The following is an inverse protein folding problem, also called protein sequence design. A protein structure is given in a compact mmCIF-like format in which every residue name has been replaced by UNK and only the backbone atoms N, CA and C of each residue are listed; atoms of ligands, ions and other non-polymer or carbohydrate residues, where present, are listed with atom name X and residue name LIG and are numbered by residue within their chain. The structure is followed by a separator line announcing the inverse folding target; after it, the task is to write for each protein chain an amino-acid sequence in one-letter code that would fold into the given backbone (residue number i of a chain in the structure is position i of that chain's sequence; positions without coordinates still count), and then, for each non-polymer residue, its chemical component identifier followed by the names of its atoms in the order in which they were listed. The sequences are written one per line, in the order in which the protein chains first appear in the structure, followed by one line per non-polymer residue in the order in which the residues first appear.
data_IF_727656196041
#
_entry.id   IF_727656196041
#
_cell.length_a   1.000
_cell.length_b   1.000
_cell.length_c   1.000
_cell.angle_alpha   90.00
_cell.angle_beta   90.00
_cell.angle_gamma   90.00
#
_symmetry.space_group_name_H-M   'P 1'
#
loop_
_entity.id
_entity.type
_entity.pdbx_description
1 polymer ?
#
# COMPACT_ATOMS: atom_id res chain seq x y z
N UNK A 1 -5.44 17.45 -14.41
CA UNK A 1 -5.89 15.92 -14.82
C UNK A 1 -6.51 15.46 -13.05
N UNK A 2 -7.63 14.74 -13.28
CA UNK A 2 -8.11 13.95 -11.70
C UNK A 2 -7.46 13.21 -11.13
N UNK A 3 -7.13 13.09 -9.99
CA UNK A 3 -5.89 11.73 -9.65
C UNK A 3 -6.72 10.29 -9.89
N UNK A 4 -8.30 10.49 -9.78
CA UNK A 4 -9.07 9.35 -9.73
C UNK A 4 -8.87 8.59 -11.74
N UNK A 5 -8.80 9.76 -12.66
CA UNK A 5 -8.46 9.41 -14.03
C UNK A 5 -6.90 8.87 -14.10
N UNK A 6 -6.19 9.17 -13.48
CA UNK A 6 -4.84 8.62 -14.08
C UNK A 6 -4.60 7.16 -13.66
N UNK A 7 -5.52 6.79 -12.30
CA UNK A 7 -5.03 5.21 -11.64
C UNK A 7 -6.46 4.34 -12.82
N UNK A 8 -7.13 4.99 -12.88
CA UNK A 8 -8.09 4.10 -14.05
C UNK A 8 -7.96 4.12 -15.17
N UNK A 9 -7.10 5.06 -16.04
CA UNK A 9 -6.43 5.32 -16.92
C UNK A 9 -5.03 3.91 -17.06
N UNK A 10 -4.15 4.09 -15.78
CA UNK A 10 -3.60 2.73 -15.76
C UNK A 10 -3.86 1.44 -15.66
N UNK A 11 -5.37 1.27 -14.97
CA UNK A 11 -6.14 0.17 -15.02
C UNK A 11 -6.25 -0.21 -16.26
N UNK A 12 -7.16 0.51 -16.54
CA UNK A 12 -7.37 0.49 -18.10
C UNK A 12 -6.75 -0.12 -19.29
N UNK A 13 -4.99 0.63 -19.31
CA UNK A 13 -4.31 0.09 -20.02
C UNK A 13 -3.77 -0.88 -19.82
N UNK A 14 -3.84 -1.50 -18.41
CA UNK A 14 -3.23 -2.94 -18.08
C UNK A 14 -4.13 -4.16 -18.05
N UNK A 15 -5.22 -3.80 -18.61
CA UNK A 15 -6.26 -4.63 -19.18
C UNK A 15 -6.49 -4.61 -20.55
N UNK A 16 -5.90 -3.94 -21.21
CA UNK A 16 -6.12 -3.69 -22.44
C UNK A 16 -4.72 -4.67 -22.95
N UNK A 17 -3.82 -4.72 -22.23
CA UNK A 17 -2.44 -5.09 -22.21
C UNK A 17 -2.15 -6.91 -22.15
N UNK A 18 -3.11 -7.04 -20.93
CA UNK A 18 -3.60 -8.23 -20.63
C UNK A 18 -4.36 -9.36 -21.92
N UNK A 19 -5.45 -8.63 -22.36
CA UNK A 19 -6.51 -8.96 -23.55
C UNK A 19 -5.16 -9.21 -24.65
N UNK A 20 -4.03 -8.68 -24.71
CA UNK A 20 -3.32 -8.34 -25.64
C UNK A 20 -2.57 -9.41 -25.87
N UNK A 21 -2.22 -10.17 -24.82
CA UNK A 21 -2.03 -11.34 -24.09
C UNK A 21 -0.44 -10.87 -23.41
N UNK A 22 0.01 -9.69 -23.20
CA UNK A 22 1.35 -9.35 -22.51
C UNK A 22 1.25 -9.65 -21.06
N UNK A 23 1.41 -10.18 -20.62
CA UNK A 23 0.80 -10.77 -19.00
C UNK A 23 1.87 -10.99 -17.80
N UNK A 24 2.76 -10.33 -18.13
CA UNK A 24 3.87 -10.26 -17.17
C UNK A 24 4.16 -9.39 -16.51
N UNK A 25 3.30 -7.93 -16.69
CA UNK A 25 3.02 -6.86 -15.80
C UNK A 25 1.97 -6.85 -14.45
N UNK A 26 2.30 -6.82 -13.07
CA UNK A 26 1.36 -7.05 -11.91
C UNK A 26 0.65 -6.02 -12.01
N UNK A 27 -0.71 -6.59 -11.30
CA UNK A 27 -1.77 -5.77 -11.19
C UNK A 27 -1.81 -4.41 -10.60
N UNK A 28 -2.12 -3.37 -11.37
CA UNK A 28 -1.49 -1.96 -10.60
C UNK A 28 -1.59 -1.29 -9.23
N UNK A 29 -2.93 -2.12 -8.84
CA UNK A 29 -3.61 -2.14 -7.70
C UNK A 29 -2.91 -3.15 -6.44
N UNK A 30 -2.85 -4.44 -6.95
CA UNK A 30 -2.76 -5.75 -6.45
C UNK A 30 -1.30 -5.97 -6.46
N UNK A 31 -0.71 -5.40 -7.08
CA UNK A 31 0.42 -6.42 -7.54
C UNK A 31 0.44 -7.40 -8.29
N UNK A 32 1.31 -8.96 -7.48
CA UNK A 32 1.55 -10.30 -8.04
C UNK A 32 0.81 -10.56 -7.58
N UNK A 33 -0.18 -10.00 -6.04
CA UNK A 33 -1.05 -11.08 -5.70
C UNK A 33 -2.77 -11.45 -6.39
N UNK A 34 -2.54 -11.18 -7.62
CA UNK A 34 -3.41 -11.39 -8.63
C UNK A 34 -2.66 -11.70 -10.01
N UNK A 35 -2.60 -12.91 -10.32
CA UNK A 35 -2.68 -12.86 -12.10
C UNK A 35 -3.97 -13.43 -13.07
N UNK A 36 -3.48 -12.85 -14.31
CA UNK A 36 -4.82 -12.96 -14.99
C UNK A 36 -4.37 -13.51 -16.56
N UNK A 37 -5.11 -14.60 -17.00
CA UNK A 37 -4.75 -15.43 -17.85
C UNK A 37 -5.58 -15.57 -18.92
N UNK A 38 -5.68 -14.92 -20.40
CA UNK A 38 -6.32 -15.77 -21.28
C UNK A 38 -6.28 -17.05 -21.29
N UNK A 39 -7.71 -17.55 -21.39
CA UNK A 39 -7.33 -19.45 -21.89
C UNK A 39 -8.52 -19.26 -22.76
N UNK A 40 -8.36 -19.29 -24.09
CA UNK A 40 -9.10 -19.66 -25.08
C UNK A 40 -10.11 -17.90 -24.83
N UNK A 41 -11.52 -18.68 -24.87
CA UNK A 41 -12.35 -17.95 -24.35
C UNK A 41 -12.86 -17.14 -23.32
N UNK A 42 -11.87 -18.11 -21.89
CA UNK A 42 -12.20 -18.01 -20.49
C UNK A 42 -11.29 -16.98 -19.89
N UNK A 43 -11.66 -15.53 -19.46
CA UNK A 43 -10.05 -15.02 -18.53
C UNK A 43 -10.57 -15.34 -16.98
N UNK A 44 -8.75 -16.38 -17.03
CA UNK A 44 -8.75 -17.13 -15.39
C UNK A 44 -8.40 -16.15 -14.63
N UNK A 45 -9.24 -15.10 -13.13
CA UNK A 45 -8.84 -14.65 -12.67
C UNK A 45 -8.23 -15.92 -11.32
N UNK A 46 -6.87 -15.49 -10.76
CA UNK A 46 -6.35 -16.13 -9.32
C UNK A 46 -5.65 -15.73 -8.81
N UNK A 47 -5.68 -15.84 -7.66
CA UNK A 47 -4.74 -15.18 -6.09
C UNK A 47 -5.22 -14.95 -5.52
N UNK A 48 -5.02 -14.12 -4.09
CA UNK A 48 -5.02 -14.46 -2.92
C UNK A 48 -5.83 -12.55 -2.30
N UNK A 49 -6.78 -11.79 -2.50
CA UNK A 49 -7.12 -10.93 -1.73
C UNK A 49 -7.58 -10.80 -0.13
N UNK A 50 -7.60 -9.60 0.07
CA UNK A 50 -7.87 -9.23 1.70
C UNK A 50 -9.31 -8.78 2.33
N UNK A 51 -10.07 -9.24 1.07
CA UNK A 51 -11.40 -8.86 1.61
C UNK A 51 -12.14 -9.43 0.03
N UNK A 52 -13.50 -9.51 0.68
CA UNK A 52 -14.86 -10.45 -0.18
C UNK A 52 -15.06 -8.95 -1.28
N UNK A 53 -15.26 -7.62 -0.79
CA UNK A 53 -15.10 -6.37 -1.89
C UNK A 53 -14.01 -6.05 -2.69
N UNK A 54 -13.07 -6.14 -2.81
CA UNK A 54 -11.43 -6.60 -3.25
C UNK A 54 -11.67 -7.74 -4.38
N UNK A 55 -11.72 -8.76 -3.87
CA UNK A 55 -12.83 -9.66 -5.01
C UNK A 55 -13.73 -9.28 -5.68
N UNK A 56 -14.66 -9.30 -5.53
CA UNK A 56 -16.08 -8.83 -6.53
C UNK A 56 -15.39 -7.06 -7.08
N UNK A 57 -14.64 -6.50 -6.60
CA UNK A 57 -14.18 -5.12 -7.46
C UNK A 57 -13.24 -5.68 -8.91
N UNK A 58 -12.42 -6.67 -8.20
CA UNK A 58 -12.20 -7.48 -9.61
C UNK A 58 -13.04 -8.24 -10.72
N UNK A 59 -13.33 -8.86 -10.17
CA UNK A 59 -14.37 -9.60 -10.76
C UNK A 59 -15.41 -8.77 -11.77
N UNK A 60 -16.01 -7.72 -10.82
CA UNK A 60 -16.73 -6.32 -11.70
C UNK A 60 -15.62 -6.18 -12.86
N UNK A 61 -14.56 -5.54 -12.56
CA UNK A 61 -13.89 -5.28 -13.91
C UNK A 61 -13.30 -5.91 -14.69
N UNK A 62 -13.15 -7.16 -14.92
CA UNK A 62 -13.34 -8.07 -15.67
C UNK A 62 -14.67 -8.72 -16.38
N UNK A 63 -15.56 -8.66 -15.47
CA UNK A 63 -16.46 -8.77 -16.23
C UNK A 63 -17.21 -7.52 -17.77
N UNK A 64 -17.06 -6.23 -16.98
CA UNK A 64 -17.60 -5.25 -17.68
C UNK A 64 -16.13 -5.32 -19.46
N UNK A 65 -15.34 -6.30 -19.23
CA UNK A 65 -14.40 -6.20 -20.89
C UNK A 65 -14.87 -7.41 -21.37
N UNK A 66 -16.11 -8.07 -21.41
CA UNK A 66 -16.53 -9.44 -22.03
C UNK A 66 -16.90 -8.52 -23.18
N UNK A 67 -16.70 -9.85 -24.50
CA UNK A 67 -16.93 -9.25 -26.04
C UNK A 67 -15.35 -8.79 -26.22
N UNK A 68 -14.72 -8.59 -25.79
CA UNK A 68 -13.28 -8.37 -25.80
C UNK A 68 -11.82 -9.32 -26.09
N UNK A 69 -12.76 -10.10 -26.71
CA UNK A 69 -11.66 -11.50 -27.16
C UNK A 69 -11.67 -12.90 -26.01
N UNK A 70 -13.16 -12.32 -25.17
CA UNK A 70 -13.48 -13.62 -24.25
C UNK A 70 -14.87 -13.63 -23.85
N UNK A 71 -15.62 -14.44 -23.91
CA UNK A 71 -16.92 -14.57 -23.04
C UNK A 71 -17.19 -14.82 -21.79
N UNK A 72 -16.46 -15.22 -21.10
CA UNK A 72 -16.51 -15.68 -19.81
C UNK A 72 -15.63 -15.13 -19.18
N UNK A 73 -15.53 -15.10 -17.53
CA UNK A 73 -14.81 -14.54 -16.66
C UNK A 73 -14.74 -15.92 -15.43
N UNK A 74 -13.41 -16.58 -14.76
CA UNK A 74 -13.85 -17.99 -13.95
C UNK A 74 -12.59 -17.09 -13.14
N UNK A 75 -13.24 -17.46 -11.91
CA UNK A 75 -13.14 -16.56 -10.54
C UNK A 75 -13.07 -17.61 -9.55
N UNK A 76 -13.09 -18.63 -9.79
CA UNK A 76 -12.70 -20.13 -8.71
C UNK A 76 -11.66 -20.16 -8.08
N UNK A 77 -10.39 -19.77 -8.36
CA UNK A 77 -8.82 -19.53 -8.32
C UNK A 77 -9.02 -17.80 -7.94
N UNK A 78 -9.88 -17.39 -7.68
CA UNK A 78 -9.70 -16.54 -6.67
C UNK A 78 -9.89 -16.38 -5.52
N UNK A 79 -9.73 -16.29 -4.11
CA UNK A 79 -9.56 -16.66 -2.40
C UNK A 79 -9.35 -15.12 -2.14
N UNK A 80 -10.25 -15.16 -1.28
CA UNK A 80 -10.17 -14.10 0.11
C UNK A 80 -9.52 -15.33 1.44
N UNK A 81 -8.17 -14.71 1.79
CA UNK A 81 -7.37 -15.31 2.71
C UNK A 81 -8.30 -14.83 4.05
N UNK A 82 -8.85 -15.39 5.00
CA UNK A 82 -9.27 -14.84 6.13
C UNK A 82 -7.89 -14.61 7.06
N UNK A 83 -7.24 -13.94 7.12
CA UNK A 83 -6.75 -13.16 7.93
C UNK A 83 -7.41 -13.34 9.27
N UNK A 84 -7.10 -13.95 10.47
CA UNK A 84 -7.92 -13.64 11.71
C UNK A 84 -7.27 -12.31 12.55
N UNK A 85 -7.01 -11.48 11.78
CA UNK A 85 -6.29 -10.39 12.14
C UNK A 85 -7.53 -8.86 12.20
N UNK A 86 -8.20 -8.64 13.51
CA UNK A 86 -9.45 -8.02 13.48
C UNK A 86 -8.95 -6.52 13.36
N UNK A 87 -9.64 -6.08 12.41
CA UNK A 87 -9.45 -4.90 11.55
C UNK A 87 -9.88 -3.81 13.12
N UNK A 88 -9.29 -2.28 13.23
CA UNK A 88 -9.40 -1.64 13.80
C UNK A 88 -9.55 -1.65 15.56
N UNK A 89 -8.73 -2.58 16.00
CA UNK A 89 -8.51 -2.70 17.52
C UNK A 89 -7.43 -2.43 17.64
N UNK A 90 -6.18 -2.50 17.04
CA UNK A 90 -5.09 -1.95 17.43
C UNK A 90 -3.97 -1.27 16.06
N UNK A 91 -3.48 0.32 16.51
CA UNK A 91 -2.97 0.83 15.66
C UNK A 91 -1.48 0.61 15.72
N UNK A 92 -0.50 0.79 14.95
CA UNK A 92 1.21 0.55 14.93
C UNK A 92 1.82 2.06 14.05
N UNK A 93 2.43 2.36 15.03
CA UNK A 93 3.14 3.85 14.39
C UNK A 93 4.48 2.99 14.00
N UNK A 94 4.75 3.82 12.04
CA UNK A 94 5.75 3.41 12.10
C UNK A 94 6.63 4.80 11.77
N UNK A 95 7.91 4.75 11.94
CA UNK A 95 9.16 5.77 11.15
C UNK A 95 9.67 5.55 10.26
N UNK A 96 9.74 6.13 9.63
CA UNK A 96 10.99 6.42 8.53
C UNK A 96 12.13 7.03 8.05
N UNK A 97 13.07 7.04 7.98
CA UNK A 97 13.88 8.65 8.01
C UNK A 97 14.23 8.70 6.48
N UNK A 98 14.56 9.93 5.97
CA UNK A 98 14.92 10.23 4.71
C UNK A 98 15.55 11.28 4.60
N UNK A 99 16.68 11.47 3.74
CA UNK A 99 17.82 12.92 3.73
C UNK A 99 17.22 14.13 3.57
N UNK A 100 16.20 14.36 3.44
CA UNK A 100 15.58 15.67 3.40
C UNK A 100 14.01 15.43 3.10
N UNK A 101 13.27 16.72 3.99
CA UNK A 101 12.00 16.90 3.65
C UNK A 101 11.12 16.39 2.57
N UNK A 102 11.58 16.98 1.86
CA UNK A 102 10.90 16.75 -0.26
C UNK A 102 10.78 15.24 0.02
N UNK A 103 12.31 14.76 0.21
CA UNK A 103 12.17 13.02 -0.01
C UNK A 103 11.20 12.35 0.74
N UNK A 104 10.80 12.66 2.14
CA UNK A 104 9.70 12.32 3.25
C UNK A 104 8.30 12.55 1.96
N UNK A 105 8.59 14.06 1.86
CA UNK A 105 7.24 13.99 1.63
C UNK A 105 6.74 13.50 0.29
N UNK A 106 7.81 13.03 -0.80
CA UNK A 106 7.48 11.84 -2.27
C UNK A 106 7.45 10.55 -1.71
N UNK A 107 7.92 9.89 -0.39
CA UNK A 107 7.83 8.81 -0.23
C UNK A 107 6.14 8.70 0.56
N UNK A 108 6.12 9.66 1.40
CA UNK A 108 4.52 9.39 2.23
C UNK A 108 3.27 9.50 0.74
N UNK A 109 3.27 10.35 0.28
CA UNK A 109 2.72 10.37 -1.10
C UNK A 109 2.30 8.50 -2.00
N UNK A 110 3.70 8.59 -2.05
CA UNK A 110 3.54 7.18 -2.88
C UNK A 110 3.32 5.75 -1.89
N UNK A 111 3.53 5.85 -0.84
CA UNK A 111 2.93 4.72 0.42
C UNK A 111 1.58 4.76 0.11
N UNK A 112 0.91 6.35 0.84
CA UNK A 112 -0.59 6.14 0.87
C UNK A 112 -1.17 6.17 -0.32
N UNK A 113 -0.80 6.17 -1.37
CA UNK A 113 -0.95 5.83 -2.92
C UNK A 113 -1.12 4.36 -3.21
N UNK A 114 -0.12 3.50 -3.01
CA UNK A 114 -0.02 2.07 -2.52
C UNK A 114 -0.53 1.20 -1.60
N UNK A 115 -0.34 1.47 -0.39
CA UNK A 115 -0.87 1.01 0.60
C UNK A 115 -2.63 0.81 0.42
N UNK A 116 -3.09 2.30 0.12
CA UNK A 116 -4.37 2.15 0.53
C UNK A 116 -4.94 2.13 1.88
N UNK A 117 -4.30 2.80 2.38
CA UNK A 117 -4.74 3.41 4.03
C UNK A 117 -4.82 4.27 4.26
N UNK A 118 -5.67 4.63 5.32
CA UNK A 118 -6.00 5.95 5.87
C UNK A 118 -5.02 5.73 7.24
N UNK A 119 -3.81 6.84 7.31
CA UNK A 119 -3.20 6.73 8.81
C UNK A 119 -3.85 7.63 9.84
N UNK A 120 -4.40 7.11 10.86
CA UNK A 120 -4.70 7.93 11.95
C UNK A 120 -3.89 9.54 12.53
N UNK A 121 -2.52 9.00 11.89
CA UNK A 121 -1.30 9.95 12.21
C UNK A 121 -0.84 9.88 11.49
N UNK A 122 -0.57 11.29 10.47
CA UNK A 122 0.55 11.32 9.43
C UNK A 122 1.43 12.75 9.79
N UNK A 123 2.64 12.63 9.38
CA UNK A 123 3.37 13.55 10.06
C UNK A 123 4.71 14.00 9.19
N UNK A 124 5.68 14.74 8.88
CA UNK A 124 7.10 14.76 8.59
C UNK A 124 7.91 16.17 9.42
N UNK A 125 8.71 15.23 10.11
CA UNK A 125 9.17 15.51 11.08
C UNK A 125 10.92 16.28 10.63
N UNK A 126 10.74 17.45 10.71
CA UNK A 126 12.54 17.81 10.93
C UNK A 126 13.40 18.18 11.92
N UNK A 127 14.29 18.40 11.67
CA UNK A 127 15.04 19.72 12.79
C UNK A 127 14.35 20.43 13.52
N UNK A 128 13.25 21.12 12.74
CA UNK A 128 12.90 22.42 13.67
C UNK A 128 11.49 22.06 13.99
N UNK A 129 10.84 20.81 13.59
CA UNK A 129 9.92 19.88 13.93
C UNK A 129 9.99 18.49 15.52
N UNK A 130 11.65 18.98 15.75
CA UNK A 130 11.89 18.00 17.03
C UNK A 130 11.50 18.03 18.40
N UNK A 131 11.12 19.16 18.72
CA UNK A 131 10.38 19.10 19.96
C UNK A 131 8.75 18.45 19.86
N UNK A 132 7.99 18.15 18.97
CA UNK A 132 6.69 17.46 18.67
C UNK A 132 7.03 15.85 18.37
N UNK A 133 8.25 15.26 18.32
CA UNK A 133 8.62 13.90 18.45
C UNK A 133 7.56 13.34 19.74
N UNK A 134 8.45 13.81 20.95
CA UNK A 134 8.02 13.22 21.98
C UNK A 134 6.41 12.48 21.99
N UNK A 135 5.67 13.64 22.05
CA UNK A 135 4.26 13.48 21.40
C UNK A 135 3.79 12.24 20.50
N UNK A 136 4.59 11.62 19.96
CA UNK A 136 4.35 11.05 18.68
C UNK A 136 4.87 9.81 18.91
N UNK A 137 6.01 9.87 19.39
CA UNK A 137 6.65 8.26 20.01
C UNK A 137 7.09 7.84 21.20
N UNK A 138 6.75 7.02 21.67
CA UNK A 138 7.30 6.61 22.93
C UNK A 138 8.89 6.27 23.53
N UNK A 139 8.93 6.89 25.03
CA UNK A 139 10.66 7.19 24.94
C UNK A 139 12.07 6.20 24.22
N UNK A 140 11.47 4.95 24.47
CA UNK A 140 12.59 4.41 23.82
C UNK A 140 12.77 4.66 22.32
N UNK A 141 11.75 4.97 21.09
CA UNK A 141 11.85 5.18 19.72
C UNK A 141 12.23 6.62 19.47
N UNK A 142 11.99 7.23 20.82
CA UNK A 142 12.52 8.57 20.55
C UNK A 142 14.20 9.05 20.08
N UNK A 143 14.58 8.38 21.16
CA UNK A 143 15.54 8.58 21.28
C UNK A 143 16.74 8.27 19.97
N UNK A 144 16.39 7.38 18.84
CA UNK A 144 17.09 6.83 17.68
C UNK A 144 16.47 8.05 16.99
N UNK A 145 15.39 8.61 17.07
CA UNK A 145 14.41 9.14 16.14
C UNK A 145 15.36 10.67 15.94
N UNK A 146 15.83 10.72 17.29
CA UNK A 146 16.24 12.47 17.41
C UNK A 146 17.60 12.37 17.18
N UNK A 147 18.14 11.45 16.83
CA UNK A 147 19.59 11.18 16.46
C UNK A 147 19.72 11.15 14.92
N UNK A 148 18.66 10.63 14.40
CA UNK A 148 18.52 11.13 12.59
C UNK A 148 18.29 12.59 12.44
N UNK A 149 17.49 13.10 13.32
CA UNK A 149 16.86 14.33 13.03
C UNK A 149 18.31 15.88 13.26
N UNK A 150 19.26 14.75 14.66
CA UNK A 150 20.23 15.60 14.72
C UNK A 150 21.41 15.30 13.28
N UNK A 151 21.40 14.34 13.19
CA UNK A 151 22.05 14.06 11.41
C UNK A 151 22.00 14.87 10.08
N UNK A 152 20.50 15.33 10.30
CA UNK A 152 19.77 16.24 9.45
C UNK A 152 18.89 15.40 8.42
N UNK A 153 18.11 14.25 8.81
CA UNK A 153 17.65 13.59 7.80
C UNK A 153 16.02 14.07 8.72
N UNK A 154 14.75 14.13 7.79
CA UNK A 154 13.82 14.43 7.93
C UNK A 154 13.24 12.86 8.06
N UNK A 155 12.18 12.51 9.22
CA UNK A 155 11.23 11.72 9.71
C UNK A 155 9.71 11.78 9.03
N UNK A 156 9.20 10.79 8.60
CA UNK A 156 7.81 10.28 7.77
C UNK A 156 7.59 8.94 9.55
N UNK A 157 6.39 10.14 9.55
CA UNK A 157 5.53 9.12 10.73
C UNK A 157 4.19 8.90 10.45
N UNK A 158 3.90 7.43 10.24
CA UNK A 158 2.77 6.95 9.78
C UNK A 158 2.04 6.29 11.24
N UNK A 159 0.84 6.89 11.54
CA UNK A 159 0.45 5.40 12.56
C UNK A 159 -0.50 4.88 11.99
N UNK A 160 -0.75 3.64 11.70
CA UNK A 160 -1.92 2.67 11.00
C UNK A 160 -2.22 1.80 11.53
N UNK A 161 -3.69 1.23 11.10
CA UNK A 161 -4.32 -0.41 11.72
C UNK A 161 -3.09 -1.09 11.49
N UNK A 162 -3.11 -2.07 12.16
CA UNK A 162 -1.68 -3.17 12.73
C UNK A 162 -1.64 -3.87 11.72
N UNK A 163 -3.12 -4.43 11.14
CA UNK A 163 -3.22 -5.12 9.66
C UNK A 163 -2.44 -4.72 8.58
N UNK A 164 -2.82 -3.54 8.62
CA UNK A 164 -1.95 -2.74 7.50
C UNK A 164 0.11 -2.76 7.59
N UNK A 165 0.36 -2.16 8.95
CA UNK A 165 1.42 -1.96 9.03
C UNK A 165 2.83 -2.66 8.25
N UNK A 166 2.65 -3.73 8.20
CA UNK A 166 3.47 -4.92 7.27
C UNK A 166 3.79 -4.25 6.21
N UNK A 167 2.32 -4.12 5.31
CA UNK A 167 2.65 -3.78 3.93
C UNK A 167 3.42 -2.22 3.59
N UNK A 168 2.89 -1.40 5.28
CA UNK A 168 3.34 0.01 5.04
C UNK A 168 4.42 0.41 5.13
N UNK A 169 5.10 -1.33 6.01
CA UNK A 169 6.69 -1.45 5.90
C UNK A 169 7.21 -1.62 5.02
N UNK A 170 6.71 -2.76 4.55
CA UNK A 170 7.64 -2.79 3.13
C UNK A 170 7.75 -1.91 1.89
N UNK A 171 6.44 -1.11 1.84
CA UNK A 171 6.67 0.37 0.68
C UNK A 171 8.07 1.01 1.47
N UNK A 172 7.57 1.12 2.60
CA UNK A 172 8.93 2.53 3.54
C UNK A 172 10.50 1.91 3.33
N UNK A 173 10.60 0.46 3.17
CA UNK A 173 11.62 0.10 3.11
C UNK A 173 12.67 -0.44 1.38
N UNK A 174 11.66 -1.15 0.63
CA UNK A 174 11.86 -1.76 -0.46
C UNK A 174 11.68 -0.50 -1.52
N UNK A 175 10.10 0.55 -1.37
CA UNK A 175 10.15 1.02 -2.40
C UNK A 175 10.38 2.37 -2.72
N UNK A 176 10.55 3.00 -1.31
CA UNK A 176 11.06 4.25 -1.29
C UNK A 176 12.00 4.57 -0.18
N UNK A 177 12.62 4.22 -0.15
CA UNK A 177 14.14 3.24 -0.08
C UNK A 177 14.73 4.17 1.24
N UNK A 178 14.18 4.20 2.22
CA UNK A 178 14.56 4.81 3.58
C UNK A 178 15.52 4.57 4.15
N UNK A 179 16.41 5.46 5.00
CA UNK A 179 17.98 5.34 5.51
C UNK A 179 17.46 4.23 6.63
N UNK A 180 16.09 4.12 7.55
CA UNK A 180 16.01 3.49 8.52
C UNK A 180 14.89 3.58 8.42
N UNK A 181 14.40 2.58 9.05
CA UNK A 181 12.35 2.24 9.43
C UNK A 181 12.50 0.89 10.53
N UNK A 182 12.10 1.80 11.46
CA UNK A 182 11.34 0.90 12.74
C UNK A 182 9.97 1.32 13.04
N UNK A 183 9.43 -0.01 13.59
CA UNK A 183 7.69 -0.21 13.56
C UNK A 183 7.80 -0.33 15.45
N UNK A 184 6.83 0.83 15.66
CA UNK A 184 6.40 0.47 17.33
C UNK A 184 5.79 -0.29 17.73
N UNK A 185 6.09 -0.73 18.34
CA UNK A 185 5.13 -2.04 19.12
C UNK A 185 3.64 -1.45 18.64
N UNK A 186 2.86 -2.28 18.29
CA UNK A 186 1.10 -1.75 18.40
C UNK A 186 0.49 -1.54 19.85
N UNK A 187 -0.76 -0.47 19.63
CA UNK A 187 -1.08 -0.10 20.60
C UNK A 187 -2.83 -0.25 20.57
N UNK A 188 -3.73 -0.56 21.44
CA UNK A 188 -5.10 -0.18 21.26
C UNK A 188 -5.49 0.88 20.91
N UNK A 189 -6.67 0.98 20.08
CA UNK A 189 -7.02 2.28 19.57
C UNK A 189 -8.10 2.52 20.63
N UNK A 190 -7.99 3.89 21.42
CA UNK A 190 -8.66 4.34 21.75
C UNK A 190 -9.65 5.38 21.44
#
# INVERSE_FOLDING_TARGET
MNRKEGVRTRLDAWWDDVLAGETDEPHPIHGDRIAVRLDGERLVLSGTLDTQEERDAVVRQARARIGRGFGQVDHSKLAVVDRHEKKGLLEQTLVAAYPDRSTAELARKFVLEHSQVKPRQDAIIDRAGHPRLREMLPGDYAGDARARLAGGDALLILTVDETAAFKVRQLLEEETRSTWTVAVPPQVIR
#
